data_IF_151259576715
#
_entry.id   IF_151259576715
#
_cell.length_a   1.000
_cell.length_b   1.000
_cell.length_c   1.000
_cell.angle_alpha   90.00
_cell.angle_beta   90.00
_cell.angle_gamma   90.00
#
_symmetry.space_group_name_H-M   'P 1'
#
loop_
_entity.id
_entity.type
_entity.pdbx_description
1 polymer ?
#
# COMPACT_ATOMS: atom_id res chain seq x y z
N UNK A 1 28.62 -68.33 36.80
CA UNK A 1 27.62 -67.38 35.66
C UNK A 1 27.71 -66.06 35.72
N UNK A 2 27.88 -65.79 34.36
CA UNK A 2 27.91 -64.19 34.15
C UNK A 2 26.60 -63.79 33.76
N UNK A 3 26.26 -62.70 34.32
CA UNK A 3 24.42 -62.42 33.73
C UNK A 3 25.02 -61.18 33.30
N UNK A 4 25.21 -61.53 31.60
CA UNK A 4 25.14 -59.81 30.96
C UNK A 4 24.12 -58.98 30.63
N UNK A 5 23.90 -57.93 31.31
CA UNK A 5 22.92 -56.90 31.27
C UNK A 5 22.91 -56.00 30.15
N UNK A 6 22.25 -56.38 29.16
CA UNK A 6 22.49 -55.58 28.10
C UNK A 6 21.57 -54.28 28.16
N UNK A 7 22.13 -53.03 28.12
CA UNK A 7 21.65 -51.55 28.19
C UNK A 7 21.39 -51.13 26.85
N UNK A 8 19.72 -51.14 26.55
CA UNK A 8 19.03 -50.53 25.50
C UNK A 8 19.00 -48.71 26.07
N UNK A 9 19.78 -47.90 25.10
CA UNK A 9 20.03 -46.72 25.12
C UNK A 9 19.12 -46.37 23.95
N UNK A 10 17.32 -46.20 24.84
CA UNK A 10 16.75 -45.76 23.49
C UNK A 10 17.15 -43.69 23.19
N UNK A 11 17.73 -43.92 21.92
CA UNK A 11 18.09 -42.19 21.56
C UNK A 11 16.26 -41.55 20.95
N UNK A 12 16.14 -40.91 21.88
CA UNK A 12 14.87 -40.08 21.02
C UNK A 12 15.05 -39.13 20.69
N UNK A 13 15.54 -39.63 19.27
CA UNK A 13 15.31 -38.42 17.97
C UNK A 13 14.08 -37.67 18.07
N UNK A 14 14.63 -36.31 18.54
CA UNK A 14 13.13 -35.05 18.63
C UNK A 14 13.85 -34.46 17.60
N UNK A 15 12.75 -35.09 16.39
CA UNK A 15 12.58 -34.63 15.17
C UNK A 15 11.67 -32.98 14.99
N UNK A 16 12.71 -32.24 14.97
CA UNK A 16 12.31 -30.52 15.31
C UNK A 16 11.86 -30.73 13.58
N UNK A 17 10.16 -30.60 14.11
CA UNK A 17 9.78 -29.97 12.07
C UNK A 17 9.91 -28.55 12.29
N UNK A 18 10.99 -28.10 12.16
CA UNK A 18 10.48 -26.83 11.50
C UNK A 18 8.82 -26.68 10.60
N UNK A 19 8.09 -26.16 11.20
CA UNK A 19 6.98 -25.84 10.27
C UNK A 19 7.68 -24.85 9.43
N UNK A 20 8.03 -24.69 8.43
CA UNK A 20 7.87 -24.10 6.74
C UNK A 20 6.41 -23.81 7.23
N UNK A 21 6.48 -22.20 7.75
CA UNK A 21 5.00 -21.60 7.05
C UNK A 21 4.74 -21.30 5.83
N UNK A 22 3.81 -21.73 5.30
CA UNK A 22 3.44 -21.58 4.29
C UNK A 22 3.97 -19.77 4.12
N UNK A 23 3.91 -19.01 2.65
CA UNK A 23 4.19 -18.16 2.35
C UNK A 23 2.99 -17.23 2.51
N UNK A 24 2.98 -16.23 3.41
CA UNK A 24 1.90 -15.35 3.34
C UNK A 24 1.19 -14.46 2.19
N UNK A 25 -0.24 -14.97 1.61
CA UNK A 25 -0.41 -14.46 0.15
C UNK A 25 -1.14 -13.16 0.46
N UNK A 26 -0.55 -12.46 -0.27
CA UNK A 26 -0.24 -11.12 0.03
C UNK A 26 -1.26 -10.55 -1.81
N UNK A 27 -2.34 -9.46 -1.64
CA UNK A 27 -2.76 -8.99 -2.75
C UNK A 27 -2.70 -7.41 -2.23
N UNK A 28 -2.28 -7.06 -3.13
CA UNK A 28 -1.59 -5.47 -3.38
C UNK A 28 -2.76 -4.77 -4.41
N UNK A 29 -3.10 -3.26 -3.69
CA UNK A 29 -4.15 -2.25 -4.06
C UNK A 29 -2.87 -1.25 -3.91
N UNK A 30 -3.13 -0.39 -5.16
CA UNK A 30 -2.09 0.45 -4.98
C UNK A 30 -2.26 1.77 -6.46
N UNK A 31 -2.27 2.82 -5.91
CA UNK A 31 -2.23 4.26 -7.06
C UNK A 31 -0.46 4.32 -7.47
N UNK A 32 0.20 3.10 -7.70
CA UNK A 32 1.42 2.89 -7.88
C UNK A 32 2.44 3.80 -8.62
N UNK A 33 3.32 4.37 -8.26
CA UNK A 33 4.66 5.22 -8.57
C UNK A 33 5.81 4.45 -8.54
N UNK A 34 7.00 5.52 -9.80
CA UNK A 34 8.25 4.39 -9.61
C UNK A 34 8.75 4.36 -8.15
N UNK A 35 9.51 3.92 -7.67
CA UNK A 35 10.84 3.88 -6.91
C UNK A 35 10.02 4.58 -6.14
N UNK A 36 9.39 5.14 -5.65
CA UNK A 36 9.14 5.52 -4.28
C UNK A 36 8.14 4.82 -3.50
N UNK A 37 7.80 5.21 -2.40
CA UNK A 37 6.81 4.08 -1.47
C UNK A 37 5.89 3.30 -1.85
N UNK A 38 5.11 3.19 -2.94
CA UNK A 38 4.15 2.61 -3.09
C UNK A 38 5.13 0.98 -4.43
N UNK A 39 6.15 1.23 -5.05
CA UNK A 39 7.12 0.98 -5.59
C UNK A 39 8.17 0.31 -5.05
N UNK A 40 8.79 0.71 -3.68
CA UNK A 40 9.45 -0.01 -2.56
C UNK A 40 8.55 -0.65 -2.10
N UNK A 41 7.71 -0.36 -1.57
CA UNK A 41 6.80 -1.11 -0.96
C UNK A 41 6.04 -2.68 -1.90
N UNK A 42 5.71 -2.52 -2.90
CA UNK A 42 5.59 -3.47 -4.01
C UNK A 42 7.13 -5.20 -4.13
N UNK A 43 8.39 -3.80 -4.16
CA UNK A 43 9.27 -4.77 -4.38
C UNK A 43 9.75 -5.60 -3.00
N UNK A 44 9.43 -5.07 -2.13
CA UNK A 44 9.83 -5.41 -0.62
C UNK A 44 8.92 -6.69 -0.42
N UNK A 45 7.62 -6.96 -0.44
CA UNK A 45 6.64 -7.79 -1.13
C UNK A 45 7.32 -9.11 -2.15
N UNK A 46 7.40 -8.51 -3.31
CA UNK A 46 8.34 -9.42 -4.51
C UNK A 46 9.89 -10.12 -3.98
N UNK A 47 10.51 -9.54 -3.16
CA UNK A 47 11.77 -10.08 -3.04
C UNK A 47 11.89 -10.54 -1.59
N UNK A 48 10.76 -10.90 -1.09
CA UNK A 48 10.44 -11.78 0.33
C UNK A 48 10.17 -13.05 0.32
N UNK A 49 11.07 -13.74 0.69
CA UNK A 49 10.27 -15.75 0.59
C UNK A 49 9.48 -15.82 1.39
N UNK A 50 9.18 -15.14 2.32
CA UNK A 50 8.09 -14.73 3.60
C UNK A 50 6.14 -14.73 2.72
N UNK A 51 6.86 -14.31 1.99
CA UNK A 51 5.07 -13.32 1.03
C UNK A 51 5.01 -14.11 -0.54
N UNK A 52 3.65 -14.48 -1.24
CA UNK A 52 3.08 -14.93 -1.99
C UNK A 52 2.93 -13.61 -2.45
N UNK A 53 3.46 -12.75 -3.08
CA UNK A 53 2.29 -11.41 -4.09
C UNK A 53 1.05 -12.10 -5.08
N UNK A 54 0.19 -12.52 -4.78
CA UNK A 54 -0.90 -13.17 -5.34
C UNK A 54 -1.67 -12.16 -6.69
N UNK A 55 -1.18 -10.99 -6.86
CA UNK A 55 -1.78 -9.76 -7.63
C UNK A 55 -1.49 -8.96 -7.00
N UNK A 56 -1.96 -7.63 -8.04
CA UNK A 56 -1.58 -6.28 -7.88
C UNK A 56 -2.82 -5.73 -8.70
N UNK A 57 -3.47 -4.95 -7.87
CA UNK A 57 -4.71 -4.08 -8.57
C UNK A 57 -4.40 -2.87 -8.31
N UNK A 58 -4.86 -2.04 -9.59
CA UNK A 58 -3.93 -0.46 -9.94
C UNK A 58 -4.96 0.52 -9.64
N UNK A 59 -5.66 1.86 -9.25
CA UNK A 59 -6.25 2.67 -9.11
C UNK A 59 -6.06 4.01 -9.36
N UNK A 60 -6.92 4.97 -9.45
CA UNK A 60 -6.44 6.27 -9.48
C UNK A 60 -6.26 6.95 -8.01
N UNK A 61 -5.24 7.64 -7.89
CA UNK A 61 -4.82 8.71 -7.09
C UNK A 61 -3.72 9.31 -6.68
N UNK A 62 -2.56 8.54 -6.89
CA UNK A 62 -0.89 9.16 -7.25
C UNK A 62 -1.18 9.67 -8.73
N UNK A 63 -1.38 8.89 -9.77
CA UNK A 63 -1.81 9.17 -11.18
C UNK A 63 -2.65 9.22 -11.80
N UNK A 64 -3.76 8.49 -12.58
CA UNK A 64 -4.46 7.60 -13.28
C UNK A 64 -4.18 6.73 -13.39
N UNK A 65 -5.05 5.32 -13.20
CA UNK A 65 -5.09 4.28 -13.24
C UNK A 65 -4.06 3.98 -14.51
N UNK A 66 -4.27 4.06 -15.94
CA UNK A 66 -3.26 3.24 -16.49
C UNK A 66 -2.14 3.90 -16.28
N UNK A 67 -1.35 5.13 -16.04
CA UNK A 67 -0.34 5.39 -15.68
C UNK A 67 -0.20 4.40 -13.75
N UNK A 68 -0.80 4.08 -13.31
CA UNK A 68 -0.41 3.67 -12.40
C UNK A 68 -0.17 2.00 -12.34
N UNK A 69 -0.80 1.61 -13.62
CA UNK A 69 -0.37 0.39 -14.01
C UNK A 69 0.73 0.20 -15.03
N UNK A 70 0.86 1.31 -15.60
CA UNK A 70 2.69 1.81 -16.21
C UNK A 70 3.61 1.45 -15.38
N UNK A 71 3.55 2.11 -14.10
CA UNK A 71 4.45 2.03 -13.21
C UNK A 71 4.92 0.92 -12.56
N UNK A 72 3.70 -0.23 -12.28
CA UNK A 72 3.91 -1.78 -11.80
C UNK A 72 4.72 -2.38 -12.49
N UNK A 73 3.97 -2.67 -13.97
CA UNK A 73 4.47 -2.98 -15.42
C UNK A 73 5.98 -3.17 -15.32
N UNK A 74 6.04 -1.64 -15.29
CA UNK A 74 7.66 -1.65 -15.69
C UNK A 74 8.88 -1.75 -14.41
N UNK A 75 8.59 -1.67 -13.28
CA UNK A 75 9.03 -2.09 -12.20
C UNK A 75 9.70 -3.63 -12.27
N UNK A 76 8.15 -4.41 -12.07
CA UNK A 76 8.33 -6.04 -12.29
C UNK A 76 8.82 -6.49 -13.77
N UNK A 77 8.79 -5.77 -14.91
CA UNK A 77 10.15 -6.16 -15.94
C UNK A 77 11.44 -5.97 -15.64
N UNK A 78 11.52 -4.73 -14.75
CA UNK A 78 13.08 -4.48 -14.37
C UNK A 78 13.36 -5.53 -12.73
N UNK A 79 12.31 -6.12 -12.31
CA UNK A 79 13.17 -7.35 -11.67
C UNK A 79 12.79 -8.73 -12.17
N UNK A 80 12.60 -8.73 -13.30
CA UNK A 80 12.49 -9.91 -14.56
C UNK A 80 11.32 -10.63 -14.01
N UNK A 81 10.21 -10.61 -13.32
CA UNK A 81 9.07 -11.02 -12.43
C UNK A 81 8.24 -11.16 -13.66
N UNK A 82 7.30 -12.30 -13.72
CA UNK A 82 6.47 -12.65 -15.23
C UNK A 82 4.96 -12.90 -14.71
N UNK A 83 4.72 -13.58 -13.76
CA UNK A 83 3.75 -14.70 -13.34
C UNK A 83 2.91 -13.65 -12.22
N UNK A 84 3.41 -12.16 -11.53
CA UNK A 84 2.15 -11.53 -10.57
C UNK A 84 1.71 -10.93 -11.83
N UNK A 85 -0.11 -11.32 -11.50
CA UNK A 85 -1.20 -10.39 -12.04
C UNK A 85 -0.95 -8.74 -12.07
N UNK A 86 -0.85 -8.21 -12.89
CA UNK A 86 -1.41 -6.68 -12.75
C UNK A 86 -2.56 -6.21 -13.47
N UNK A 87 -3.44 -5.69 -12.84
CA UNK A 87 -5.18 -5.64 -13.15
C UNK A 87 -5.52 -3.77 -12.82
N UNK A 88 -5.58 -3.96 -13.74
CA UNK A 88 -6.16 -2.36 -13.97
C UNK A 88 -7.24 -2.17 -13.61
N UNK A 89 -7.89 -0.68 -12.30
CA UNK A 89 -9.12 -0.76 -11.98
C UNK A 89 -9.08 0.06 -12.21
N UNK A 90 -10.58 0.57 -12.44
CA UNK A 90 -11.44 1.69 -13.16
C UNK A 90 -11.86 2.75 -12.47
N UNK A 91 -11.24 3.83 -12.90
CA UNK A 91 -11.97 5.10 -11.96
C UNK A 91 -13.55 5.39 -12.21
N UNK A 92 -14.17 5.53 -10.84
CA UNK A 92 -15.11 5.58 -10.84
C UNK A 92 -15.97 7.19 -11.28
N UNK A 93 -17.06 7.72 -11.86
CA UNK A 93 -17.16 8.84 -12.27
C UNK A 93 -16.98 9.81 -11.55
N UNK A 94 -17.49 9.46 -10.01
CA UNK A 94 -17.62 10.12 -8.85
C UNK A 94 -16.23 10.92 -8.52
N UNK A 95 -15.44 10.20 -8.41
CA UNK A 95 -14.32 10.34 -8.57
C UNK A 95 -13.73 11.47 -9.59
N UNK A 96 -13.92 11.19 -11.19
CA UNK A 96 -13.22 12.01 -12.27
C UNK A 96 -13.95 13.82 -11.96
N UNK A 97 -15.27 13.30 -11.44
CA UNK A 97 -15.94 14.57 -11.14
C UNK A 97 -15.28 15.71 -9.92
N UNK A 98 -15.20 14.80 -8.89
CA UNK A 98 -14.31 15.18 -8.28
C UNK A 98 -13.15 16.10 -8.49
N UNK A 99 -12.18 15.62 -9.04
CA UNK A 99 -10.99 16.30 -9.61
C UNK A 99 -10.98 16.89 -10.41
N UNK A 100 -12.10 17.28 -11.23
CA UNK A 100 -12.52 18.08 -12.34
C UNK A 100 -13.05 19.79 -11.40
N UNK A 101 -12.99 19.77 -10.47
CA UNK A 101 -14.03 20.93 -9.36
C UNK A 101 -12.58 21.08 -7.95
N UNK A 102 -11.88 20.28 -7.86
CA UNK A 102 -10.94 20.85 -7.02
C UNK A 102 -10.82 22.31 -6.54
N UNK A 103 -10.17 22.77 -7.45
CA UNK A 103 -10.00 24.46 -7.39
C UNK A 103 -11.32 25.34 -7.29
N UNK A 104 -12.38 24.43 -7.07
CA UNK A 104 -13.48 24.91 -6.63
C UNK A 104 -13.61 24.77 -5.06
N UNK A 105 -13.33 23.38 -4.56
CA UNK A 105 -13.32 23.14 -3.62
C UNK A 105 -12.10 23.76 -2.66
N UNK A 106 -10.90 24.23 -3.16
CA UNK A 106 -9.89 24.62 -2.63
C UNK A 106 -10.45 26.68 -2.76
N UNK A 107 -11.53 26.93 -3.31
CA UNK A 107 -12.16 28.41 -3.12
C UNK A 107 -12.75 28.10 -2.08
N UNK A 108 -13.75 27.06 -2.23
CA UNK A 108 -15.13 26.78 -1.27
C UNK A 108 -14.45 26.90 0.19
N UNK A 109 -13.80 26.19 0.35
CA UNK A 109 -13.20 25.94 1.68
C UNK A 109 -12.41 26.67 2.24
N UNK A 110 -11.81 27.89 1.66
CA UNK A 110 -10.61 28.96 2.32
C UNK A 110 -9.54 28.58 1.89
N UNK A 111 -9.02 27.10 1.74
CA UNK A 111 -7.72 26.91 1.73
C UNK A 111 -6.54 27.04 0.34
N UNK A 112 -5.79 27.60 0.77
CA UNK A 112 -4.75 26.90 -0.54
C UNK A 112 -4.20 25.46 -0.29
N UNK A 113 -5.17 24.20 -0.76
CA UNK A 113 -3.97 23.60 -0.97
C UNK A 113 -3.10 23.84 -1.51
N UNK A 114 -2.11 22.45 -1.25
CA UNK A 114 -0.70 22.92 -1.55
C UNK A 114 -1.59 22.22 -3.58
N UNK A 115 -1.38 23.44 -4.02
CA UNK A 115 -2.24 23.48 -5.59
C UNK A 115 -1.67 22.86 -6.61
N UNK A 116 -0.01 22.38 -6.12
CA UNK A 116 1.12 21.65 -6.94
C UNK A 116 0.46 20.41 -6.75
N UNK A 117 -0.03 19.36 -5.77
CA UNK A 117 -0.24 18.57 -5.63
C UNK A 117 -1.80 17.76 -5.35
N UNK A 118 -2.26 17.97 -6.56
CA UNK A 118 -3.56 17.21 -6.85
C UNK A 118 -3.68 15.79 -7.09
N UNK A 119 -2.70 14.78 -7.01
CA UNK A 119 -2.35 13.79 -7.48
C UNK A 119 -2.78 13.03 -9.05
N UNK A 120 -4.10 12.69 -9.57
CA UNK A 120 -4.18 11.96 -10.97
C UNK A 120 -4.53 13.74 -11.57
N UNK A 121 -5.58 14.54 -10.96
CA UNK A 121 -5.84 15.81 -11.09
C UNK A 121 -4.83 16.50 -11.80
N UNK A 122 -3.18 16.60 -11.04
CA UNK A 122 -2.13 17.04 -11.87
C UNK A 122 -1.72 16.85 -13.53
N UNK A 123 -2.44 15.59 -13.94
CA UNK A 123 -1.22 15.32 -14.97
C UNK A 123 -2.52 14.92 -15.88
N UNK A 124 -2.26 14.82 -16.90
CA UNK A 124 -3.07 14.50 -18.66
C UNK A 124 -3.74 13.30 -18.40
N UNK A 125 -4.78 12.54 -18.60
CA UNK A 125 -5.35 11.36 -18.61
C UNK A 125 -5.05 10.67 -19.74
N UNK A 126 -3.99 9.60 -19.45
CA UNK A 126 -3.68 8.53 -20.60
C UNK A 126 -4.96 8.18 -21.31
N UNK A 127 -4.65 7.81 -22.44
CA UNK A 127 -5.33 7.25 -23.53
C UNK A 127 -5.82 5.73 -23.10
N UNK A 128 -4.75 4.83 -22.45
CA UNK A 128 -4.52 3.65 -21.95
C UNK A 128 -3.57 3.74 -21.22
N UNK A 129 -3.14 1.96 -20.50
CA UNK A 129 -1.81 1.82 -20.07
C UNK A 129 -0.66 2.08 -20.77
N UNK A 130 -0.63 1.56 -22.41
CA UNK A 130 0.24 0.95 -23.23
C UNK A 130 0.72 2.46 -24.11
N UNK A 131 -0.02 3.04 -23.82
CA UNK A 131 0.12 4.65 -24.09
C UNK A 131 1.03 5.17 -23.22
N UNK A 132 0.66 5.05 -22.32
CA UNK A 132 1.56 5.84 -20.80
C UNK A 132 2.77 5.05 -20.93
N UNK A 133 2.73 4.02 -20.96
CA UNK A 133 4.26 3.18 -20.78
C UNK A 133 5.00 3.65 -21.97
N UNK A 134 5.07 3.86 -23.30
CA UNK A 134 5.87 4.19 -24.25
C UNK A 134 5.99 5.64 -24.35
N UNK A 135 4.67 6.55 -23.80
CA UNK A 135 5.48 8.20 -23.35
C UNK A 135 6.02 8.30 -22.32
N UNK A 136 5.93 7.27 -21.11
CA UNK A 136 6.41 7.86 -20.53
C UNK A 136 8.61 7.35 -20.68
N UNK A 137 8.49 5.83 -20.99
CA UNK A 137 10.05 5.44 -21.06
C UNK A 137 10.25 4.73 -22.59
N UNK A 138 9.87 5.30 -23.49
CA UNK A 138 10.23 5.09 -24.57
C UNK A 138 10.54 4.47 -25.59
N UNK A 139 9.52 3.30 -24.93
CA UNK A 139 10.17 1.63 -25.38
C UNK A 139 8.72 1.22 -25.13
N UNK A 140 8.62 -0.37 -25.83
CA UNK A 140 7.78 -1.31 -26.07
C UNK A 140 7.43 -2.16 -24.56
N UNK A 141 6.45 -2.43 -23.71
CA UNK A 141 6.56 -3.38 -22.89
C UNK A 141 6.52 -4.20 -22.79
N UNK A 142 6.96 -5.39 -22.16
CA UNK A 142 7.56 -7.04 -21.83
C UNK A 142 6.54 -8.03 -21.74
N UNK A 143 5.53 -7.06 -20.64
CA UNK A 143 4.51 -7.30 -19.88
C UNK A 143 3.20 -6.66 -20.42
N UNK A 144 2.29 -7.80 -20.00
CA UNK A 144 1.10 -6.76 -20.05
C UNK A 144 0.01 -7.04 -19.24
N UNK A 145 -0.69 -6.06 -18.81
CA UNK A 145 -1.94 -6.39 -17.81
C UNK A 145 -2.28 -7.58 -17.76
N UNK A 146 -2.90 -8.06 -17.10
CA UNK A 146 -3.95 -9.46 -16.77
C UNK A 146 -5.42 -8.72 -17.60
N UNK A 147 -5.93 -8.90 -18.32
CA UNK A 147 -7.13 -8.90 -18.61
C UNK A 147 -7.97 -9.60 -18.04
N UNK A 148 -8.86 -8.31 -17.28
CA UNK A 148 -9.91 -8.47 -16.28
C UNK A 148 -10.11 -6.97 -15.65
N UNK A 149 -11.35 -7.81 -14.99
CA UNK A 149 -12.11 -6.62 -13.78
C UNK A 149 -11.50 -6.54 -12.28
N UNK A 150 -10.52 -5.52 -11.97
CA UNK A 150 -9.71 -5.87 -11.02
C UNK A 150 -10.56 -6.22 -9.59
N UNK A 151 -12.51 -5.41 -9.52
CA UNK A 151 -12.93 -5.86 -8.48
C UNK A 151 -13.45 -7.08 -9.01
N UNK A 152 -13.00 -7.82 -9.55
CA UNK A 152 -13.97 -9.27 -9.76
C UNK A 152 -12.02 -10.64 -9.85
N UNK A 153 -11.33 -10.23 -10.20
CA UNK A 153 -10.32 -10.52 -9.63
C UNK A 153 -10.20 -10.65 -8.19
N UNK A 154 -10.18 -9.36 -7.30
CA UNK A 154 -10.37 -9.17 -5.94
C UNK A 154 -11.46 -10.15 -5.21
N UNK A 155 -12.49 -10.54 -5.81
CA UNK A 155 -13.82 -11.26 -5.72
C UNK A 155 -12.98 -12.77 -5.53
N UNK A 156 -12.62 -13.20 -6.92
CA UNK A 156 -12.59 -14.58 -7.03
C UNK A 156 -11.39 -14.86 -6.34
N UNK A 157 -10.35 -13.82 -5.86
CA UNK A 157 -8.30 -14.00 -5.40
C UNK A 157 -9.13 -14.79 -4.12
N UNK A 158 -9.57 -13.60 -3.44
CA UNK A 158 -10.25 -13.84 -1.86
C UNK A 158 -11.27 -15.19 -1.65
N UNK A 159 -12.41 -15.68 -2.44
CA UNK A 159 -12.80 -16.77 -2.75
C UNK A 159 -11.98 -18.53 -2.89
N UNK A 160 -11.35 -18.24 -3.90
CA UNK A 160 -10.17 -18.89 -3.73
C UNK A 160 -9.62 -19.50 -2.93
N UNK A 161 -8.95 -18.18 -1.78
CA UNK A 161 -8.10 -18.47 -0.76
C UNK A 161 -8.83 -18.07 0.55
N UNK A 162 -9.88 -18.54 0.80
CA UNK A 162 -10.56 -18.03 1.83
C UNK A 162 -9.61 -17.99 3.34
N UNK A 163 -9.55 -16.79 4.24
CA UNK A 163 -8.80 -16.88 5.22
C UNK A 163 -7.06 -16.87 4.96
N UNK A 164 -6.70 -16.82 4.03
CA UNK A 164 -5.77 -16.73 3.61
C UNK A 164 -4.96 -15.42 3.02
N UNK A 165 -5.64 -14.49 2.61
CA UNK A 165 -5.50 -13.25 1.84
C UNK A 165 -5.47 -12.39 3.17
N UNK A 166 -4.28 -11.54 3.26
CA UNK A 166 -3.92 -10.02 3.17
C UNK A 166 -4.06 -9.15 2.21
N UNK A 167 -5.02 -8.20 2.59
CA UNK A 167 -5.11 -7.42 1.72
C UNK A 167 -4.07 -6.42 1.85
N UNK A 168 -3.17 -5.59 1.01
CA UNK A 168 -2.35 -4.69 1.76
C UNK A 168 -3.06 -3.63 0.55
N UNK A 169 -3.56 -2.61 1.57
CA UNK A 169 -4.51 -1.33 0.76
C UNK A 169 -3.09 -0.25 1.08
N UNK A 170 -2.85 0.47 -0.10
CA UNK A 170 -2.10 1.66 0.05
C UNK A 170 -2.60 2.37 -1.30
N UNK A 171 -3.49 2.66 -1.33
CA UNK A 171 -4.23 3.76 -2.23
C UNK A 171 -5.92 3.77 -1.67
N UNK A 172 -6.58 4.89 -2.38
CA UNK A 172 -8.36 5.34 -2.01
C UNK A 172 -9.34 3.93 -1.48
N UNK A 173 -9.06 2.87 -1.59
CA UNK A 173 -9.68 1.84 -1.35
C UNK A 173 -10.78 1.62 -2.15
N UNK A 174 -10.76 2.20 -3.42
CA UNK A 174 -12.17 2.01 -4.47
C UNK A 174 -12.39 0.68 -4.86
N UNK A 175 -11.19 -0.20 -4.89
CA UNK A 175 -11.30 -1.34 -5.91
C UNK A 175 -12.02 -2.15 -4.95
N UNK A 176 -11.29 -2.10 -3.58
CA UNK A 176 -11.52 -3.08 -2.46
C UNK A 176 -12.93 -2.77 -2.04
N UNK A 177 -13.76 -1.60 -2.18
CA UNK A 177 -14.54 -0.81 -1.90
C UNK A 177 -16.07 -1.64 -3.10
N UNK A 178 -15.54 -1.48 -3.68
CA UNK A 178 -16.52 -1.75 -4.92
C UNK A 178 -16.19 -3.50 -5.16
N UNK A 179 -15.21 -4.39 -4.73
CA UNK A 179 -15.61 -5.97 -4.44
C UNK A 179 -16.66 -5.58 -3.20
N UNK A 180 -16.47 -5.40 -2.10
CA UNK A 180 -17.54 -5.12 -0.88
C UNK A 180 -18.83 -4.87 -1.07
N UNK A 181 -19.15 -4.16 -2.80
CA UNK A 181 -20.65 -3.76 -2.55
C UNK A 181 -21.10 -4.90 -3.29
N UNK A 182 -20.07 -5.41 -4.42
CA UNK A 182 -20.75 -6.78 -5.37
C UNK A 182 -21.22 -8.26 -4.48
N UNK A 183 -19.92 -8.46 -3.31
CA UNK A 183 -19.79 -9.24 -2.55
C UNK A 183 -19.66 -9.59 -1.48
N UNK A 184 -20.41 -8.73 -0.31
CA UNK A 184 -20.47 -8.07 0.98
C UNK A 184 -19.76 -9.32 1.64
N UNK A 185 -20.01 -10.91 1.25
CA UNK A 185 -19.34 -12.33 2.23
C UNK A 185 -18.20 -11.92 2.21
N UNK A 186 -17.30 -11.60 0.95
CA UNK A 186 -16.07 -11.67 1.02
C UNK A 186 -15.37 -11.07 2.56
N UNK A 187 -15.50 -9.91 3.01
CA UNK A 187 -14.99 -9.16 3.84
C UNK A 187 -14.20 -10.45 4.89
N UNK A 188 -15.67 -11.19 5.40
CA UNK A 188 -14.89 -12.61 6.43
C UNK A 188 -13.93 -13.39 5.95
N UNK A 189 -14.06 -13.31 4.53
CA UNK A 189 -13.13 -14.63 3.99
C UNK A 189 -11.43 -14.24 3.84
N UNK A 190 -11.34 -12.98 4.00
CA UNK A 190 -9.91 -11.64 3.66
C UNK A 190 -9.27 -12.47 5.37
N UNK A 191 -7.82 -12.34 5.29
CA UNK A 191 -7.38 -12.98 6.47
C UNK A 191 -7.20 -11.12 7.32
N UNK A 192 -6.59 -10.23 7.10
CA UNK A 192 -6.73 -9.29 7.24
C UNK A 192 -6.28 -8.10 6.31
N UNK A 193 -7.16 -7.10 6.59
CA UNK A 193 -6.68 -5.63 5.85
C UNK A 193 -5.60 -4.92 6.47
N UNK A 194 -4.68 -4.59 6.08
CA UNK A 194 -3.80 -3.06 6.13
C UNK A 194 -3.63 -2.13 5.30
N UNK A 195 -4.06 -0.84 6.02
CA UNK A 195 -4.31 0.38 5.30
C UNK A 195 -2.86 0.87 5.51
N UNK A 196 -2.76 1.72 4.44
CA UNK A 196 -1.79 3.30 4.42
C UNK A 196 -3.20 4.03 4.17
N UNK A 197 -3.35 4.69 5.51
CA UNK A 197 -4.36 5.93 5.12
C UNK A 197 -4.47 6.37 6.44
N UNK A 198 -5.64 7.51 6.61
CA UNK A 198 -6.26 7.86 7.55
C UNK A 198 -5.32 8.79 8.52
N UNK A 199 -6.00 9.97 9.33
CA UNK A 199 -5.08 10.71 10.05
C UNK A 199 -6.05 10.95 11.42
N UNK A 200 -5.69 10.79 12.26
CA UNK A 200 -6.15 11.04 13.90
C UNK A 200 -5.97 11.69 15.05
N UNK A 201 -4.50 12.03 15.14
CA UNK A 201 -3.85 12.70 16.13
C UNK A 201 -2.72 14.16 15.70
N UNK A 202 -2.73 14.12 14.06
CA UNK A 202 -1.83 14.45 14.01
C UNK A 202 -2.55 15.83 12.81
N UNK A 203 -2.08 17.22 13.02
CA UNK A 203 -2.58 18.34 12.49
C UNK A 203 -1.68 18.46 11.12
N UNK A 204 -0.69 17.52 10.60
CA UNK A 204 -0.02 17.62 9.73
C UNK A 204 -0.64 16.99 8.55
N UNK A 205 -1.53 17.19 8.16
CA UNK A 205 -2.75 16.35 7.34
C UNK A 205 -3.11 17.96 5.82
N UNK A 206 -1.94 17.19 4.85
CA UNK A 206 -2.01 18.00 3.52
C UNK A 206 -3.57 18.88 3.23
N UNK A 207 -4.86 17.77 3.18
CA UNK A 207 -6.01 18.29 3.09
C UNK A 207 -6.76 18.77 4.22
N UNK A 208 -8.00 19.35 4.35
CA UNK A 208 -8.15 20.24 5.49
C UNK A 208 -8.65 19.63 6.54
N UNK A 209 -8.72 18.29 6.45
CA UNK A 209 -9.05 16.88 7.29
C UNK A 209 -8.75 15.50 7.55
N UNK A 210 -8.01 15.61 6.42
CA UNK A 210 -8.34 14.24 5.77
C UNK A 210 -6.71 13.67 5.18
N UNK A 211 -6.06 12.82 5.30
CA UNK A 211 -5.32 11.79 4.88
C UNK A 211 -5.31 11.66 3.53
N UNK A 212 -4.52 11.53 2.19
CA UNK A 212 -4.80 11.85 0.90
C UNK A 212 -5.83 10.42 0.20
N UNK A 213 -5.57 9.30 1.07
CA UNK A 213 -5.97 8.58 -0.45
C UNK A 213 -7.49 8.30 0.69
N UNK A 214 -7.73 8.42 1.92
CA UNK A 214 -9.15 8.81 2.47
C UNK A 214 -9.77 9.81 1.72
N UNK A 215 -8.97 11.06 1.43
CA UNK A 215 -9.68 12.35 0.49
C UNK A 215 -9.84 12.14 -0.84
N UNK A 216 -9.23 11.15 -1.13
CA UNK A 216 -9.59 10.70 -2.52
C UNK A 216 -10.54 9.80 -2.68
N UNK A 217 -11.30 9.10 -1.81
CA UNK A 217 -12.25 8.73 -2.29
C UNK A 217 -12.54 7.86 -0.64
N UNK A 218 -13.22 9.06 -0.04
CA UNK A 218 -14.57 9.33 1.56
C UNK A 218 -15.21 7.77 1.61
N UNK A 219 -15.92 7.96 0.25
CA UNK A 219 -17.07 7.07 0.30
C UNK A 219 -16.85 5.33 0.08
N UNK A 220 -15.81 5.05 -0.59
CA UNK A 220 -14.78 3.86 -0.26
C UNK A 220 -14.32 3.15 1.16
N UNK A 221 -13.14 4.28 1.29
CA UNK A 221 -12.80 4.42 2.49
C UNK A 221 -13.90 3.77 3.46
N UNK A 222 -15.19 4.21 4.13
CA UNK A 222 -15.88 4.13 4.76
C UNK A 222 -16.23 2.84 4.80
N UNK A 223 -16.97 2.30 3.43
CA UNK A 223 -17.52 1.12 3.03
C UNK A 223 -16.24 0.05 3.78
N UNK A 224 -15.14 0.21 3.10
CA UNK A 224 -13.75 -0.62 3.66
C UNK A 224 -14.00 -0.78 4.82
N UNK A 225 -14.04 0.42 5.73
CA UNK A 225 -13.31 0.29 7.00
C UNK A 225 -14.56 0.08 7.60
N UNK A 226 -16.13 -0.08 7.54
CA UNK A 226 -17.39 -0.73 7.92
C UNK A 226 -17.34 -1.73 7.87
N UNK A 227 -16.29 -2.47 7.15
CA UNK A 227 -16.56 -3.87 6.29
C UNK A 227 -16.30 -5.11 7.64
N UNK A 228 -16.57 -6.15 7.97
CA UNK A 228 -16.71 -7.33 8.54
C UNK A 228 -15.26 -7.91 8.39
N UNK A 229 -14.53 -7.44 8.39
CA UNK A 229 -13.03 -7.81 8.22
C UNK A 229 -12.70 -9.04 9.72
N UNK A 230 -11.86 -9.65 9.60
CA UNK A 230 -11.35 -10.42 10.91
C UNK A 230 -10.74 -9.82 11.57
N UNK A 231 -9.67 -8.78 11.03
CA UNK A 231 -8.47 -7.86 11.42
C UNK A 231 -8.09 -6.77 10.30
N UNK A 232 -8.11 -5.48 10.96
CA UNK A 232 -7.89 -4.35 10.50
C UNK A 232 -6.75 -3.72 10.84
N UNK A 233 -6.11 -3.35 10.07
CA UNK A 233 -4.67 -2.43 10.58
C UNK A 233 -4.77 -1.28 9.84
N UNK A 234 -4.57 -0.13 10.40
CA UNK A 234 -4.37 1.28 9.92
C UNK A 234 -2.87 1.60 10.17
N UNK A 235 -2.15 1.93 9.41
CA UNK A 235 -0.89 2.69 9.51
C UNK A 235 -1.21 4.13 8.80
N UNK A 236 -1.76 4.89 10.17
CA UNK A 236 -2.21 6.06 9.21
C UNK A 236 -0.60 7.47 9.22
N UNK A 237 -0.81 8.92 9.12
CA UNK A 237 -0.41 9.78 8.56
C UNK A 237 0.45 10.11 10.06
N UNK A 238 0.13 10.00 11.46
CA UNK A 238 0.36 10.17 12.37
C UNK A 238 1.50 9.59 12.51
N UNK A 239 1.59 8.13 12.39
CA UNK A 239 3.01 7.48 11.89
C UNK A 239 3.99 7.46 11.12
N UNK A 240 3.66 7.81 9.67
CA UNK A 240 4.07 7.72 8.87
C UNK A 240 4.73 9.00 8.65
N UNK A 241 4.17 10.41 9.23
CA UNK A 241 5.49 11.16 9.53
C UNK A 241 6.52 11.42 10.26
N UNK A 242 6.73 10.38 10.97
CA UNK A 242 7.61 9.97 11.79
C UNK A 242 8.89 9.21 11.23
N UNK A 243 8.40 8.45 9.65
CA UNK A 243 9.84 8.12 9.16
C UNK A 243 10.12 8.72 7.64
N UNK A 244 10.99 9.52 8.22
CA UNK A 244 11.59 9.88 6.93
C UNK A 244 12.58 9.22 5.86
N UNK A 245 12.97 9.86 4.80
CA UNK A 245 14.13 9.32 3.74
C UNK A 245 14.59 10.88 3.63
N UNK A 246 16.02 11.23 3.97
CA UNK A 246 16.91 12.29 3.55
C UNK A 246 17.07 12.50 2.32
N UNK A 247 18.03 13.90 1.87
CA UNK A 247 18.47 13.64 0.75
C UNK A 247 19.58 12.71 0.56
N UNK A 248 20.16 12.57 1.72
CA UNK A 248 21.62 11.36 1.90
C UNK A 248 21.23 9.89 1.88
N UNK A 249 20.01 9.74 2.65
CA UNK A 249 19.45 8.55 2.07
C UNK A 249 18.93 8.14 0.95
N UNK A 250 18.56 8.51 0.48
CA UNK A 250 17.61 8.75 -0.68
C UNK A 250 19.31 8.77 -1.53
N UNK A 251 20.22 9.38 -1.85
CA UNK A 251 21.38 8.92 -2.29
C UNK A 251 21.88 7.96 -1.75
N UNK A 252 22.15 7.05 -0.66
CA UNK A 252 22.70 5.67 -0.52
C UNK A 252 21.72 4.73 -0.82
N UNK A 253 20.16 4.83 -1.00
CA UNK A 253 19.86 3.85 -1.24
C UNK A 253 19.91 3.54 -3.35
N UNK A 254 20.24 4.76 -3.73
CA UNK A 254 20.72 4.79 -5.73
C UNK A 254 22.09 4.53 -5.82
N UNK A 255 22.87 4.45 -4.33
CA UNK A 255 24.58 3.50 -5.08
C UNK A 255 24.24 2.54 -5.09
N UNK A 256 22.99 1.93 -3.92
CA UNK A 256 23.42 0.02 -4.33
C UNK A 256 22.60 -0.44 -5.07
N UNK A 257 22.37 0.21 -6.55
CA UNK A 257 21.37 -0.23 -7.61
C UNK A 257 22.51 -0.57 -8.33
N UNK A 258 22.51 -1.73 -8.98
CA UNK A 258 23.15 -1.85 -10.11
C UNK A 258 22.40 -2.33 -11.74
N UNK A 259 21.05 -2.18 -11.79
CA UNK A 259 20.30 -2.34 -12.82
C UNK A 259 20.42 -1.18 -13.56
N UNK A 260 21.09 -0.95 -14.66
CA UNK A 260 20.71 0.49 -15.51
C UNK A 260 18.97 0.57 -15.70
N UNK A 261 18.51 -0.08 -15.61
CA UNK A 261 16.67 0.37 -15.25
C UNK A 261 16.50 1.21 -14.47
N UNK A 262 16.80 0.52 -13.09
CA UNK A 262 16.49 1.11 -11.47
C UNK A 262 17.04 2.28 -11.60
N UNK A 263 18.40 2.45 -11.78
CA UNK A 263 19.68 3.32 -11.76
C UNK A 263 18.75 4.39 -12.96
N UNK A 264 18.10 4.34 -14.07
CA UNK A 264 17.40 5.39 -14.82
C UNK A 264 16.38 6.25 -13.81
N UNK A 265 15.57 5.30 -13.43
CA UNK A 265 14.34 5.53 -12.83
C UNK A 265 14.39 6.34 -11.47
N UNK A 266 15.75 6.17 -10.59
CA UNK A 266 16.17 7.06 -9.80
C UNK A 266 16.84 8.18 -10.00
N UNK A 267 17.10 8.34 -11.36
CA UNK A 267 18.32 9.52 -11.66
C UNK A 267 17.40 10.15 -12.83
N UNK A 268 15.92 9.89 -12.85
CA UNK A 268 15.01 10.81 -13.48
C UNK A 268 13.78 10.76 -12.51
N UNK A 269 13.85 10.67 -11.29
CA UNK A 269 12.60 10.40 -9.96
C UNK A 269 12.72 12.11 -9.72
N UNK A 270 11.16 12.45 -9.45
CA UNK A 270 10.98 14.24 -9.03
C UNK A 270 11.64 14.15 -7.67
N UNK A 271 12.12 13.31 -6.50
CA UNK A 271 12.70 13.62 -5.46
C UNK A 271 13.84 14.67 -5.76
N UNK A 272 14.61 14.08 -6.05
CA UNK A 272 15.99 15.25 -6.84
C UNK A 272 15.93 16.40 -7.22
N UNK A 273 14.49 16.95 -7.70
CA UNK A 273 13.99 18.48 -7.62
C UNK A 273 13.57 18.36 -6.76
N UNK A 274 12.88 18.14 -6.12
CA UNK A 274 12.51 18.16 -4.44
C UNK A 274 13.36 18.26 -3.34
N UNK A 275 14.80 18.09 -3.53
CA UNK A 275 15.38 17.83 -2.43
C UNK A 275 16.46 19.58 -3.26
N UNK A 276 16.30 19.37 -4.09
CA UNK A 276 17.12 20.54 -4.87
C UNK A 276 16.56 21.70 -4.46
N UNK A 277 15.47 21.82 -4.57
CA UNK A 277 14.26 23.20 -4.15
C UNK A 277 14.54 23.33 -2.47
N UNK A 278 15.44 23.01 -1.47
CA UNK A 278 15.42 22.89 -0.45
C UNK A 278 14.82 22.42 0.37
N UNK A 279 14.10 21.33 0.00
CA UNK A 279 13.55 20.09 0.96
C UNK A 279 14.56 19.45 2.36
N UNK A 280 14.54 19.54 3.01
CA UNK A 280 15.62 18.82 3.85
C UNK A 280 15.34 16.88 3.69
N UNK A 281 13.75 16.33 3.41
CA UNK A 281 13.55 15.00 3.74
C UNK A 281 11.75 14.84 3.42
N UNK A 282 11.69 13.91 2.93
CA UNK A 282 10.35 13.68 2.85
C UNK A 282 9.99 12.37 3.22
N UNK A 283 8.46 11.78 3.53
CA UNK A 283 8.31 10.29 3.73
C UNK A 283 8.14 9.11 3.01
N UNK A 284 7.70 8.03 3.63
CA UNK A 284 7.66 7.08 2.88
C UNK A 284 6.68 6.14 3.61
N UNK A 285 5.45 7.03 3.17
CA UNK A 285 4.34 6.37 3.69
C UNK A 285 4.19 4.85 3.89
N UNK A 286 3.86 4.51 2.06
CA UNK A 286 3.68 2.88 2.27
C UNK A 286 4.26 1.61 2.53
N UNK A 287 5.75 1.88 2.82
CA UNK A 287 6.90 1.37 3.37
C UNK A 287 6.41 0.74 4.63
N UNK A 288 5.91 1.41 5.25
CA UNK A 288 5.61 0.61 6.93
C UNK A 288 4.65 0.05 6.77
N UNK A 289 3.30 -0.26 5.46
CA UNK A 289 1.99 -1.04 5.37
C UNK A 289 2.69 -2.72 5.05
N UNK A 290 3.99 -2.45 3.77
CA UNK A 290 4.78 -4.06 3.69
C UNK A 290 5.51 -4.31 4.91
N UNK A 291 6.42 -3.18 5.71
CA UNK A 291 7.10 -3.70 6.74
C UNK A 291 6.46 -4.35 7.82
N UNK A 292 5.28 -4.17 8.12
CA UNK A 292 4.74 -4.34 9.11
C UNK A 292 4.07 -6.08 9.21
N UNK A 293 3.64 -5.87 7.23
CA UNK A 293 3.26 -7.49 7.27
C UNK A 293 4.27 -8.39 7.09
N UNK A 294 5.60 -8.13 6.56
CA UNK A 294 6.96 -8.93 6.99
C UNK A 294 7.46 -9.14 8.07
N UNK A 295 7.49 -7.90 8.62
CA UNK A 295 7.88 -8.63 9.97
C UNK A 295 7.06 -7.87 10.99
N UNK A 296 6.14 -8.24 11.66
CA UNK A 296 5.21 -7.24 12.75
C UNK A 296 5.89 -6.58 13.86
N UNK A 297 7.27 -6.85 14.37
CA UNK A 297 7.89 -6.69 15.31
C UNK A 297 8.42 -4.95 15.14
N UNK A 298 8.43 -4.61 13.79
CA UNK A 298 8.37 -3.06 13.68
C UNK A 298 7.96 -2.22 14.52
N UNK A 299 6.65 -2.65 14.58
CA UNK A 299 5.54 -1.90 15.21
C UNK A 299 5.67 -2.11 16.86
N UNK A 300 6.36 -0.64 17.62
CA UNK A 300 6.49 -0.43 18.24
C UNK A 300 5.32 0.01 19.21
N UNK A 301 4.66 0.53 19.04
CA UNK A 301 3.18 1.19 19.91
C UNK A 301 1.94 1.17 18.94
N UNK A 302 0.42 0.87 19.56
CA UNK A 302 -0.08 0.57 18.52
C UNK A 302 -1.71 0.65 19.60
N UNK A 303 -2.63 1.05 19.25
CA UNK A 303 -4.25 1.03 20.27
C UNK A 303 -4.88 0.64 19.47
N UNK A 304 -5.86 0.01 19.42
CA UNK A 304 -7.44 -0.82 18.88
C UNK A 304 -8.48 0.30 19.62
N UNK A 305 -9.08 0.80 18.58
CA UNK A 305 -10.10 1.50 18.60
C UNK A 305 -10.75 1.62 17.56
N UNK A 306 -12.54 1.75 17.99
CA UNK A 306 -13.47 1.58 16.85
C UNK A 306 -13.05 3.20 15.65
N UNK A 307 -13.76 2.72 14.34
CA UNK A 307 -13.14 3.90 13.35
C UNK A 307 -13.92 3.72 12.51
N UNK A 308 -14.40 5.31 11.85
CA UNK A 308 -15.12 5.52 10.66
C UNK A 308 -14.50 6.72 10.26
N UNK A 309 -15.10 6.71 9.25
CA UNK A 309 -14.92 8.03 8.08
C UNK A 309 -16.09 8.83 7.71
N UNK A 310 -15.44 10.32 7.67
CA UNK A 310 -16.66 11.24 7.55
C UNK A 310 -16.69 11.30 5.97
N UNK A 311 -17.92 10.62 5.16
CA UNK A 311 -18.60 10.95 3.99
C UNK A 311 -19.51 11.83 3.37
N UNK A 312 -19.72 12.95 4.68
CA UNK A 312 -20.98 13.86 4.23
C UNK A 312 -19.74 15.32 3.87
N UNK A 313 -20.08 15.81 2.81
CA UNK A 313 -19.65 16.81 1.95
C UNK A 313 -19.42 18.05 2.67
N UNK A 314 -18.52 18.22 3.32
CA UNK A 314 -18.09 19.10 4.21
C UNK A 314 -16.61 19.76 4.22
N UNK A 315 -16.36 20.25 5.25
CA UNK A 315 -14.37 20.96 5.71
C UNK A 315 -14.12 19.86 6.33
N UNK A 316 -14.87 18.79 6.87
CA UNK A 316 -14.36 17.36 7.05
C UNK A 316 -14.65 16.21 6.60
N UNK A 317 -14.29 16.48 5.29
CA UNK A 317 -15.08 15.63 4.37
C UNK A 317 -13.74 14.65 4.15
N UNK A 318 -14.41 13.28 4.13
CA UNK A 318 -13.05 12.52 4.39
C UNK A 318 -12.14 12.61 5.36
N UNK A 319 -12.23 13.30 6.73
CA UNK A 319 -12.15 13.10 7.72
C UNK A 319 -12.31 11.37 8.44
N UNK A 320 -10.88 10.78 9.52
CA UNK A 320 -11.31 9.83 10.19
C UNK A 320 -11.20 9.98 11.08
N UNK A 321 -12.08 9.33 12.31
CA UNK A 321 -12.69 9.05 13.12
C UNK A 321 -12.22 8.27 14.05
N UNK A 322 -11.14 7.90 15.39
CA UNK A 322 -11.38 7.40 16.11
C UNK A 322 -11.99 7.38 17.43
N UNK A 323 -12.84 6.18 17.46
CA UNK A 323 -13.55 6.16 19.18
C UNK A 323 -13.18 5.61 20.62
N UNK A 324 -12.76 6.85 21.66
CA UNK A 324 -12.31 6.05 22.60
C UNK A 324 -13.60 6.12 23.47
N UNK A 325 -14.00 4.80 24.14
CA UNK A 325 -14.99 4.26 25.35
C UNK A 325 -15.97 4.23 25.11
N UNK A 326 -16.46 4.45 23.56
CA UNK A 326 -17.68 4.06 22.80
C UNK A 326 -17.38 3.65 21.27
N UNK A 327 -18.89 2.90 21.16
CA UNK A 327 -18.50 2.15 19.58
C UNK A 327 -19.93 2.75 19.32
N UNK A 328 -20.02 3.42 18.40
CA UNK A 328 -20.84 4.36 17.48
C UNK A 328 -21.27 2.79 16.61
N UNK A 329 -22.90 3.12 15.97
CA UNK A 329 -23.07 1.91 15.31
C UNK A 329 -22.67 2.24 14.04
N UNK A 330 -22.39 1.02 13.42
CA UNK A 330 -21.50 0.57 11.95
C UNK A 330 -20.45 0.77 11.75
N UNK A 331 -19.33 1.38 13.19
CA UNK A 331 -18.02 1.28 13.41
C UNK A 331 -17.45 0.05 13.52
N UNK A 332 -16.01 -0.16 13.36
CA UNK A 332 -15.41 -1.43 13.31
C UNK A 332 -14.52 -1.36 14.30
N UNK A 333 -13.96 -2.46 15.28
CA UNK A 333 -12.41 -1.81 15.75
C UNK A 333 -11.17 -2.14 14.30
N UNK A 334 -10.29 -1.22 14.83
CA UNK A 334 -9.08 -1.69 14.00
C UNK A 334 -7.65 -1.24 14.84
N UNK A 335 -7.04 -2.09 14.81
CA UNK A 335 -5.40 -1.20 15.00
C UNK A 335 -4.74 -0.24 14.48
N UNK A 336 -4.18 0.68 15.31
CA UNK A 336 -3.65 1.89 14.90
C UNK A 336 -2.52 2.13 15.28
N UNK A 337 -1.64 1.74 14.04
CA UNK A 337 -0.32 1.82 14.28
C UNK A 337 0.13 3.52 14.81
N UNK A 338 0.85 3.82 16.00
CA UNK A 338 1.06 4.80 16.82
C UNK A 338 2.67 4.71 16.52
N UNK A 339 3.71 3.92 16.26
CA UNK A 339 4.86 4.07 16.46
C UNK A 339 5.75 2.69 15.88
N UNK A 340 6.57 3.03 15.30
CA UNK A 340 7.45 2.06 14.38
C UNK A 340 8.95 1.89 15.19
N UNK A 341 9.81 0.64 14.74
CA UNK A 341 11.34 1.09 14.85
C UNK A 341 11.47 1.63 13.21
N UNK A 342 12.26 2.75 13.32
CA UNK A 342 12.60 3.41 11.94
C UNK A 342 13.67 2.21 11.38
N UNK A 343 15.11 2.43 12.20
CA UNK A 343 16.13 2.14 11.87
C UNK A 343 15.68 0.54 11.17
N UNK A 344 14.95 -0.52 11.25
CA UNK A 344 14.40 -1.37 11.26
C UNK A 344 13.94 -1.16 9.74
N UNK A 345 12.86 -0.52 9.61
CA UNK A 345 11.99 0.03 8.22
C UNK A 345 12.98 0.67 7.29
N UNK A 346 14.26 1.22 6.98
CA UNK A 346 15.06 1.72 7.06
C UNK A 346 15.99 0.70 6.58
N UNK A 347 16.56 -0.25 7.24
CA UNK A 347 17.02 -1.35 6.85
C UNK A 347 16.96 -2.23 5.99
N UNK A 348 15.26 -2.74 6.24
CA UNK A 348 14.23 -3.41 5.25
C UNK A 348 14.38 -3.32 3.70
N UNK A 349 14.18 -1.22 3.32
CA UNK A 349 14.43 -1.27 2.47
C UNK A 349 16.15 -0.81 1.81
N UNK A 350 17.00 -0.71 2.78
CA UNK A 350 18.17 -0.92 1.97
C UNK A 350 18.31 -2.39 1.19
N UNK A 351 17.87 -3.44 2.10
CA UNK A 351 17.75 -4.62 1.62
C UNK A 351 17.68 -4.87 0.22
N UNK A 352 16.36 -4.50 -0.25
CA UNK A 352 15.84 -4.24 -1.82
C UNK A 352 16.35 -3.60 -2.49
N UNK A 353 17.29 -2.18 -2.18
CA UNK A 353 18.13 -1.68 -2.92
C UNK A 353 19.15 -2.37 -3.52
N UNK A 354 20.01 -3.49 -2.20
CA UNK A 354 21.02 -3.96 -2.68
C UNK A 354 21.16 -5.73 -3.54
N UNK A 355 19.65 -5.36 -4.19
CA UNK A 355 19.41 -6.61 -5.00
C UNK A 355 18.83 -6.03 -6.13
N UNK A 356 18.70 -4.50 -6.61
CA UNK A 356 18.50 -3.90 -7.66
C UNK A 356 19.51 -3.89 -8.51
#
# INVERSE_FOLDING_TARGET
>A
MLKRLYTISLILLLLVTARVSAAEKVLLDSDMVDLFDDGIAMMMLVQSPEVELIGITTMIGNNWAPACTTSAIRQLEGLGVKDIPVIEGKTPVRITKRLLNIDKENKYFGRNYNTDYHGAGSFPKPVDWHSAYVDKYGAEPTLEPFKGNAVDFIIRTIKENPHEVTIAEIDPCTNLAAALKKAPEIASLVKKVIYMGSAFYTDAVEFPAAEFNIWVDPESAKVSMRANFPEQIIVPQDVCNKVHITKEEFMDLRSRIKSPLFLNLMDNHYLLSYFENGNAATFIWDVLVTAAILDSSVITEEVTLPVDVNDTYSLSYGQTLAYKGYDPEGSREARIILNVDEDKVHQMMRQVFDKL
#
